data_IF_473169879632
#
_entry.id   IF_473169879632
#
_cell.length_a   1.000
_cell.length_b   1.000
_cell.length_c   1.000
_cell.angle_alpha   90.00
_cell.angle_beta   90.00
_cell.angle_gamma   90.00
#
_symmetry.space_group_name_H-M   'P 1'
#
loop_
_entity.id
_entity.type
_entity.pdbx_description
1 polymer ?
#
# COMPACT_ATOMS: atom_id res chain seq x y z
N UNK A 1 -15.57 7.21 25.53
CA UNK A 1 -16.76 6.50 25.63
C UNK A 1 -15.66 5.38 24.30
N UNK A 2 -15.76 3.97 24.34
CA UNK A 2 -15.24 3.24 23.51
C UNK A 2 -15.59 3.40 21.96
N UNK A 3 -14.84 3.78 21.06
CA UNK A 3 -15.69 3.81 19.59
C UNK A 3 -15.46 2.45 18.73
N UNK A 4 -16.64 2.05 17.79
CA UNK A 4 -16.33 0.90 17.45
C UNK A 4 -16.14 1.34 15.70
N UNK A 5 -14.63 0.30 15.33
CA UNK A 5 -14.17 -0.08 14.35
C UNK A 5 -14.50 -1.42 13.56
N UNK A 6 -15.33 -1.06 12.98
CA UNK A 6 -15.80 -2.19 11.29
C UNK A 6 -14.55 -2.55 10.09
N UNK A 7 -13.96 -3.65 10.14
CA UNK A 7 -12.81 -4.11 9.57
C UNK A 7 -13.65 -5.16 8.37
N UNK A 8 -13.88 -4.10 7.26
CA UNK A 8 -14.28 -5.23 6.10
C UNK A 8 -13.61 -5.79 5.52
N UNK A 9 -13.01 -7.22 5.57
CA UNK A 9 -12.43 -7.95 5.43
C UNK A 9 -11.12 -8.38 6.79
N UNK A 10 -11.80 -9.43 6.86
CA UNK A 10 -10.73 -9.97 7.95
C UNK A 10 -9.64 -10.83 7.69
N UNK A 11 -8.90 -10.59 6.44
CA UNK A 11 -7.79 -11.42 5.83
C UNK A 11 -6.63 -10.58 6.73
N UNK A 12 -5.25 -11.11 5.89
CA UNK A 12 -4.43 -10.94 6.32
C UNK A 12 -4.00 -9.09 6.61
N UNK A 13 -4.50 -8.34 5.88
CA UNK A 13 -4.44 -6.65 5.70
C UNK A 13 -5.42 -7.10 7.20
N UNK A 14 -6.69 -6.66 7.16
CA UNK A 14 -7.76 -6.06 7.95
C UNK A 14 -7.58 -7.11 9.50
N UNK A 15 -7.02 -8.19 9.81
CA UNK A 15 -6.42 -8.72 11.19
C UNK A 15 -5.02 -8.63 11.57
N UNK A 16 -4.23 -8.75 10.64
CA UNK A 16 -2.51 -8.44 11.24
C UNK A 16 -2.21 -7.02 10.50
N UNK A 17 -2.86 -5.72 10.36
CA UNK A 17 -2.46 -4.82 10.16
C UNK A 17 -3.48 -3.57 10.69
N UNK A 18 -4.48 -3.84 10.47
CA UNK A 18 -5.98 -2.56 10.73
C UNK A 18 -5.90 -2.86 12.11
N UNK A 19 -6.62 -4.31 12.57
CA UNK A 19 -6.52 -4.21 13.80
C UNK A 19 -5.61 -4.32 14.73
N UNK A 20 -4.26 -4.85 14.67
CA UNK A 20 -3.17 -4.44 15.05
C UNK A 20 -3.26 -2.88 15.57
N UNK A 21 -3.22 -1.96 14.14
CA UNK A 21 -3.05 -0.97 14.59
C UNK A 21 -3.84 0.06 15.46
N UNK A 22 -5.27 -0.47 15.42
CA UNK A 22 -6.29 0.06 16.23
C UNK A 22 -6.51 -0.97 17.60
N UNK A 23 -5.58 -1.66 18.20
CA UNK A 23 -5.51 -2.55 19.17
C UNK A 23 -5.21 -1.84 20.37
N UNK A 24 -6.43 -1.16 20.46
CA UNK A 24 -6.47 0.40 21.92
C UNK A 24 -7.77 0.00 22.87
N UNK A 25 -7.97 0.63 23.90
CA UNK A 25 -9.14 0.56 24.63
C UNK A 25 -10.13 1.04 24.08
N UNK A 26 -9.71 2.30 23.18
CA UNK A 26 -10.53 3.25 22.45
C UNK A 26 -11.56 2.79 21.54
N UNK A 27 -10.86 1.24 21.09
CA UNK A 27 -11.76 0.73 20.14
C UNK A 27 -12.28 -0.53 20.58
N UNK A 28 -13.40 -0.66 19.69
CA UNK A 28 -14.00 -2.21 19.79
C UNK A 28 -14.20 -2.52 18.17
N UNK A 29 -13.33 -3.68 17.64
CA UNK A 29 -13.03 -3.86 16.56
C UNK A 29 -14.37 -5.05 16.04
N UNK A 30 -14.63 -4.72 14.83
CA UNK A 30 -16.04 -5.81 14.53
C UNK A 30 -15.35 -6.29 12.87
N UNK A 31 -14.80 -7.63 12.94
CA UNK A 31 -14.61 -8.00 11.68
C UNK A 31 -15.56 -8.28 10.96
N UNK A 32 -16.01 -7.60 9.56
CA UNK A 32 -16.67 -8.24 8.91
C UNK A 32 -16.51 -9.04 7.65
N UNK A 33 -16.70 -10.41 7.14
CA UNK A 33 -16.15 -11.83 6.40
C UNK A 33 -17.23 -12.50 5.65
N UNK A 34 -16.94 -12.59 4.19
CA UNK A 34 -17.57 -13.57 3.45
C UNK A 34 -17.75 -15.23 3.69
N UNK A 35 -15.98 -15.10 4.41
CA UNK A 35 -16.10 -16.58 5.15
C UNK A 35 -16.65 -17.11 6.73
N UNK A 36 -17.65 -17.59 6.18
CA UNK A 36 -18.34 -18.72 7.36
C UNK A 36 -17.82 -18.96 8.72
N UNK A 37 -17.03 -19.92 8.01
CA UNK A 37 -15.81 -20.58 8.61
C UNK A 37 -15.24 -19.79 9.47
N UNK A 38 -14.08 -18.90 8.95
CA UNK A 38 -13.27 -17.90 9.50
C UNK A 38 -13.89 -17.03 10.55
N UNK A 39 -15.13 -16.24 10.63
CA UNK A 39 -15.85 -15.86 11.75
C UNK A 39 -16.19 -16.55 12.71
N UNK A 40 -17.04 -17.16 12.19
CA UNK A 40 -17.16 -18.65 13.58
C UNK A 40 -16.02 -19.30 14.93
N UNK A 41 -14.62 -19.23 13.64
CA UNK A 41 -13.25 -19.57 14.54
C UNK A 41 -13.07 -18.55 15.34
N UNK A 42 -13.22 -17.34 14.63
CA UNK A 42 -12.84 -16.13 15.61
C UNK A 42 -13.93 -16.29 16.24
N UNK A 43 -14.96 -15.84 16.43
CA UNK A 43 -15.83 -15.59 17.59
C UNK A 43 -15.60 -16.61 18.58
N UNK A 44 -15.48 -17.97 18.03
CA UNK A 44 -14.76 -19.62 18.83
C UNK A 44 -13.99 -19.59 19.87
N UNK A 45 -12.62 -18.57 19.41
CA UNK A 45 -11.54 -18.68 20.06
C UNK A 45 -11.34 -17.36 20.48
N UNK A 46 -11.56 -16.42 20.36
CA UNK A 46 -11.80 -15.09 20.70
C UNK A 46 -10.20 -14.55 20.88
N UNK A 47 -9.35 -14.81 20.03
CA UNK A 47 -8.02 -14.75 19.79
C UNK A 47 -6.96 -14.95 18.36
N UNK A 48 -6.43 -14.36 18.66
CA UNK A 48 -5.84 -14.71 17.39
C UNK A 48 -4.25 -14.02 17.36
N UNK A 49 -2.92 -14.75 16.67
CA UNK A 49 -1.59 -14.43 16.80
C UNK A 49 -1.16 -13.76 15.27
N UNK A 50 -0.68 -12.55 15.95
CA UNK A 50 0.25 -11.93 14.59
C UNK A 50 1.98 -11.68 15.01
N UNK A 51 2.75 -12.40 14.36
CA UNK A 51 4.25 -12.58 14.17
C UNK A 51 4.51 -11.14 13.13
N UNK A 52 5.32 -10.28 13.79
CA UNK A 52 5.92 -9.20 13.18
C UNK A 52 7.34 -10.05 13.19
N UNK A 53 7.90 -9.92 11.88
CA UNK A 53 9.20 -10.09 11.01
C UNK A 53 9.95 -8.74 11.07
N UNK A 54 10.53 -8.49 11.69
CA UNK A 54 11.74 -7.48 11.10
C UNK A 54 12.93 -7.70 11.14
N UNK A 55 13.49 -6.99 10.65
CA UNK A 55 15.16 -7.45 10.52
C UNK A 55 15.75 -7.76 11.68
N UNK A 56 15.33 -7.50 12.63
CA UNK A 56 15.87 -7.34 14.44
C UNK A 56 15.83 -9.16 15.09
N UNK A 57 14.62 -9.65 14.03
CA UNK A 57 14.18 -10.90 14.44
C UNK A 57 12.41 -10.98 14.47
N UNK A 58 12.00 -12.01 14.82
CA UNK A 58 10.75 -11.58 14.89
C UNK A 58 9.96 -11.67 16.40
N UNK A 59 8.77 -11.33 16.94
CA UNK A 59 7.86 -10.64 17.64
C UNK A 59 6.88 -11.44 17.42
N UNK A 60 5.83 -11.82 18.62
CA UNK A 60 4.43 -12.65 18.91
C UNK A 60 3.81 -11.80 19.88
N UNK A 61 2.67 -10.96 18.91
CA UNK A 61 1.71 -10.25 20.01
C UNK A 61 0.00 -11.44 20.20
N UNK A 62 -0.67 -11.26 20.88
CA UNK A 62 -1.42 -12.11 20.88
C UNK A 62 -2.99 -11.21 20.70
N UNK A 63 -3.57 -10.84 20.03
CA UNK A 63 -4.52 -10.52 19.87
C UNK A 63 -5.92 -10.80 21.14
N UNK A 64 -6.54 -10.62 21.91
CA UNK A 64 -7.98 -11.25 22.20
C UNK A 64 -8.81 -10.18 23.37
N UNK A 65 -10.27 -10.81 23.31
CA UNK A 65 -11.26 -10.35 24.11
C UNK A 65 -11.17 -8.27 23.36
N UNK A 66 -10.90 -8.01 22.57
CA UNK A 66 -11.24 -7.01 22.07
C UNK A 66 -11.79 -6.49 20.58
N UNK A 67 -12.34 -7.87 20.07
CA UNK A 67 -12.96 -7.88 19.07
C UNK A 67 -14.26 -9.16 18.77
N UNK A 68 -14.96 -8.84 17.91
CA UNK A 68 -16.02 -9.98 17.57
C UNK A 68 -15.71 -10.04 16.04
N UNK A 69 -16.54 -11.13 15.19
CA UNK A 69 -16.38 -10.98 13.58
C UNK A 69 -18.10 -11.38 13.11
N UNK A 70 -19.09 -10.89 12.25
CA UNK A 70 -19.99 -10.90 11.61
C UNK A 70 -20.20 -11.45 10.26
N UNK A 71 -20.76 -12.08 9.48
CA UNK A 71 -21.10 -12.75 8.64
C UNK A 71 -21.46 -11.73 7.49
N UNK A 72 -21.47 -11.43 6.53
CA UNK A 72 -21.76 -10.55 5.45
C UNK A 72 -22.93 -10.49 5.67
N UNK A 73 -23.93 -11.95 5.65
CA UNK A 73 -25.29 -12.01 5.82
C UNK A 73 -26.10 -12.04 7.06
N UNK A 74 -25.45 -11.21 7.60
CA UNK A 74 -26.23 -11.45 9.03
C UNK A 74 -26.99 -9.69 8.61
N UNK A 75 -27.81 -9.71 8.27
CA UNK A 75 -28.18 -7.95 7.91
C UNK A 75 -28.58 -7.98 9.20
N UNK A 76 -28.81 -8.29 10.30
CA UNK A 76 -29.46 -7.30 11.52
C UNK A 76 -28.40 -7.46 12.25
N UNK A 77 -27.30 -7.97 12.49
CA UNK A 77 -25.85 -7.53 13.33
C UNK A 77 -25.36 -6.18 12.66
N UNK A 78 -25.29 -6.02 10.56
CA UNK A 78 -24.51 -5.33 10.32
C UNK A 78 -25.58 -3.77 10.43
N UNK A 79 -27.09 -4.13 10.29
CA UNK A 79 -27.89 -2.88 10.67
C UNK A 79 -27.28 -1.95 11.47
N UNK A 80 -27.32 -2.81 13.47
CA UNK A 80 -27.01 -3.13 14.52
C UNK A 80 -25.92 -1.84 14.36
N UNK A 81 -24.77 -1.97 14.24
CA UNK A 81 -23.42 -1.57 13.67
C UNK A 81 -23.29 -0.33 13.03
N UNK A 82 -24.31 0.08 11.95
CA UNK A 82 -24.41 1.49 11.81
C UNK A 82 -25.13 1.79 11.94
N UNK A 83 -25.87 1.89 13.16
CA UNK A 83 -26.85 2.40 14.23
C UNK A 83 -25.28 3.46 15.30
N UNK A 84 -24.26 2.67 15.16
CA UNK A 84 -23.38 3.83 16.29
C UNK A 84 -23.09 5.03 15.59
N UNK A 85 -23.22 5.58 16.97
CA UNK A 85 -22.99 7.45 16.88
C UNK A 85 -21.45 8.17 16.07
N UNK A 86 -20.56 7.48 16.31
CA UNK A 86 -19.42 7.28 15.55
C UNK A 86 -18.74 6.42 15.39
N UNK A 87 -18.91 5.71 14.07
CA UNK A 87 -18.25 4.75 13.13
C UNK A 87 -16.90 4.58 12.58
N UNK A 88 -15.93 3.98 12.42
CA UNK A 88 -15.02 4.18 11.64
C UNK A 88 -15.00 2.59 10.69
N UNK A 89 -15.09 2.56 9.91
CA UNK A 89 -15.33 1.47 8.85
C UNK A 89 -13.75 1.39 8.15
N UNK A 90 -12.90 0.51 8.17
CA UNK A 90 -11.78 0.07 6.95
C UNK A 90 -12.66 -0.91 6.03
N UNK A 91 -12.01 -0.52 4.76
CA UNK A 91 -12.17 -1.34 3.68
C UNK A 91 -11.23 -2.12 3.36
N UNK A 92 -10.90 -3.57 3.97
CA UNK A 92 -9.39 -4.46 3.87
C UNK A 92 -9.31 -5.53 2.87
N UNK A 93 -9.80 -5.39 1.73
CA UNK A 93 -10.20 -6.14 0.86
C UNK A 93 -9.09 -6.00 -1.05
N UNK A 94 -9.32 -6.81 -1.60
CA UNK A 94 -8.72 -7.01 -2.78
C UNK A 94 -9.66 -6.10 -3.38
N UNK A 95 -8.36 -5.47 -4.68
CA UNK A 95 -9.13 -4.43 -5.66
C UNK A 95 -10.34 -4.52 -6.26
N UNK A 96 -10.64 -5.82 -7.08
CA UNK A 96 -11.65 -6.81 -8.08
C UNK A 96 -12.91 -6.89 -6.86
N UNK A 97 -13.08 -6.84 -5.84
CA UNK A 97 -13.90 -7.08 -4.71
C UNK A 97 -14.57 -5.66 -4.29
N UNK A 98 -13.96 -4.18 -4.57
CA UNK A 98 -14.11 -3.50 -4.23
C UNK A 98 -15.81 -3.30 -4.76
N UNK A 99 -15.96 -3.08 -5.89
CA UNK A 99 -17.15 -2.91 -6.25
C UNK A 99 -18.38 -3.80 -5.53
N UNK A 100 -18.26 -5.02 -5.54
CA UNK A 100 -18.83 -6.00 -4.67
C UNK A 100 -18.96 -5.48 -3.17
N UNK A 101 -17.81 -5.07 -2.65
CA UNK A 101 -18.19 -4.37 -1.27
C UNK A 101 -19.05 -3.11 -1.09
N UNK A 102 -18.66 -2.68 -2.06
CA UNK A 102 -19.99 -1.37 -2.34
C UNK A 102 -21.06 -1.41 -2.11
N UNK A 103 -21.36 -2.41 -2.98
CA UNK A 103 -22.98 -2.89 -3.36
C UNK A 103 -23.36 -3.38 -1.93
N UNK A 104 -21.79 -3.75 -1.00
CA UNK A 104 -22.88 -4.13 -0.13
C UNK A 104 -23.11 -3.04 0.95
N UNK A 105 -22.36 -2.06 0.86
CA UNK A 105 -21.98 -1.17 1.81
C UNK A 105 -23.64 -0.15 1.67
N UNK A 106 -24.15 0.00 0.20
CA UNK A 106 -25.09 0.94 0.22
C UNK A 106 -26.38 0.40 1.02
N UNK A 107 -26.92 -0.25 1.04
CA UNK A 107 -28.08 -0.54 2.05
C UNK A 107 -27.99 -0.06 3.18
N UNK A 108 -26.45 -0.30 3.86
CA UNK A 108 -26.47 -0.08 5.21
C UNK A 108 -26.19 1.68 5.75
N UNK A 109 -25.74 2.12 4.75
CA UNK A 109 -25.86 3.38 4.05
C UNK A 109 -26.83 4.14 4.60
N UNK A 110 -27.93 3.76 3.41
CA UNK A 110 -28.94 4.16 3.61
C UNK A 110 -29.86 4.00 5.34
N UNK A 111 -29.54 2.55 5.35
CA UNK A 111 -30.13 2.62 6.84
C UNK A 111 -29.54 3.72 7.98
N UNK A 112 -28.29 4.33 7.85
CA UNK A 112 -27.47 5.06 8.71
C UNK A 112 -27.71 6.39 8.44
N UNK A 113 -28.88 6.77 7.24
CA UNK A 113 -29.23 7.62 6.56
C UNK A 113 -30.35 8.22 7.71
N UNK A 114 -31.21 7.22 7.56
CA UNK A 114 -32.73 6.89 7.93
C UNK A 114 -33.24 6.87 9.71
N UNK A 115 -31.82 6.00 10.40
CA UNK A 115 -32.14 6.03 11.89
C UNK A 115 -31.17 6.93 12.59
N UNK A 116 -29.61 7.54 11.73
CA UNK A 116 -28.96 8.04 12.15
C UNK A 116 -28.36 9.55 11.65
N UNK A 117 -29.35 10.71 10.58
CA UNK A 117 -29.26 11.42 9.93
C UNK A 117 -28.49 12.83 10.12
N UNK A 118 -27.73 12.56 11.49
CA UNK A 118 -26.66 13.68 12.05
C UNK A 118 -25.38 12.91 12.49
N UNK A 119 -25.70 11.86 12.57
CA UNK A 119 -24.18 11.27 13.16
C UNK A 119 -23.47 10.59 11.75
N UNK A 120 -21.53 10.84 12.32
CA UNK A 120 -20.96 10.94 10.96
C UNK A 120 -20.28 9.82 11.12
N UNK A 121 -19.69 9.51 10.04
CA UNK A 121 -18.42 8.10 10.19
C UNK A 121 -16.96 8.49 9.18
N UNK A 122 -16.63 7.75 9.43
CA UNK A 122 -15.30 8.14 8.25
C UNK A 122 -14.84 6.19 7.96
N UNK A 123 -14.29 6.65 6.78
CA UNK A 123 -14.69 4.75 5.79
C UNK A 123 -12.80 5.44 5.21
N UNK A 124 -12.46 4.10 5.74
CA UNK A 124 -10.89 4.18 5.92
C UNK A 124 -10.24 3.23 4.23
N UNK A 125 -9.97 3.54 3.27
CA UNK A 125 -9.69 2.87 2.18
C UNK A 125 -8.50 2.29 2.34
N UNK A 126 -8.32 0.69 2.36
CA UNK A 126 -7.31 -0.26 2.44
C UNK A 126 -6.89 -1.08 1.20
N UNK A 127 -7.16 -0.51 0.31
CA UNK A 127 -7.08 -1.72 -1.13
C UNK A 127 -6.14 -0.40 -1.51
N UNK A 128 -5.34 -2.20 -2.29
CA UNK A 128 -4.07 -1.84 -2.98
C UNK A 128 -4.20 -1.27 -4.33
N UNK A 129 -4.27 0.09 -4.22
CA UNK A 129 -4.49 0.16 -5.74
C UNK A 129 -4.20 1.86 -5.93
N UNK A 130 -4.23 2.57 -6.78
CA UNK A 130 -4.25 4.11 -6.71
C UNK A 130 -5.22 4.62 -6.42
N UNK A 131 -5.63 5.31 -5.85
CA UNK A 131 -6.92 6.68 -5.55
C UNK A 131 -8.04 5.45 -4.57
N UNK A 132 -8.27 4.57 -4.15
CA UNK A 132 -9.02 3.64 -3.68
C UNK A 132 -10.01 4.74 -3.43
N UNK A 133 -10.02 5.57 -2.45
CA UNK A 133 -11.04 6.20 -1.86
C UNK A 133 -11.73 7.00 -3.03
N UNK A 134 -11.46 7.67 -3.96
CA UNK A 134 -12.23 8.21 -5.29
C UNK A 134 -12.63 7.37 -5.70
N UNK A 135 -12.64 5.78 -5.85
CA UNK A 135 -12.61 5.06 -6.89
C UNK A 135 -14.28 4.87 -6.26
N UNK A 136 -14.41 4.41 -4.58
CA UNK A 136 -15.35 3.90 -3.53
C UNK A 136 -15.80 5.46 -3.80
N UNK A 137 -15.85 6.49 -3.92
CA UNK A 137 -16.30 7.80 -3.97
C UNK A 137 -17.44 7.64 -5.60
N UNK A 138 -16.64 7.24 -6.22
CA UNK A 138 -17.26 6.99 -7.68
C UNK A 138 -18.60 6.11 -7.80
N UNK A 139 -17.94 4.94 -7.25
CA UNK A 139 -19.12 3.80 -7.34
C UNK A 139 -20.45 3.94 -6.35
N UNK A 140 -20.34 4.90 -5.23
CA UNK A 140 -20.92 5.00 -4.09
C UNK A 140 -22.02 6.11 -5.08
N UNK A 141 -21.05 6.79 -5.63
CA UNK A 141 -22.38 8.53 -6.20
C UNK A 141 -23.27 7.84 -7.53
N UNK A 142 -22.23 7.06 -8.34
CA UNK A 142 -23.14 6.68 -9.38
C UNK A 142 -24.89 5.71 -8.63
N UNK A 143 -25.07 5.09 -7.58
CA UNK A 143 -26.31 4.59 -6.58
C UNK A 143 -26.89 5.53 -5.93
N UNK A 144 -26.69 6.60 -5.91
CA UNK A 144 -27.19 7.73 -5.10
C UNK A 144 -28.22 8.77 -5.64
N UNK A 145 -29.59 9.03 -5.14
CA UNK A 145 -29.80 10.23 -5.26
C UNK A 145 -29.04 11.09 -4.64
N UNK A 146 -29.86 12.09 -5.88
CA UNK A 146 -29.16 13.74 -5.07
C UNK A 146 -29.09 13.60 -3.77
N UNK A 147 -30.10 13.32 -3.36
CA UNK A 147 -30.43 13.58 -1.38
C UNK A 147 -29.50 12.74 -0.58
N UNK A 148 -29.19 11.73 -1.06
CA UNK A 148 -28.49 10.32 -0.56
C UNK A 148 -27.12 10.98 -0.70
N UNK A 149 -26.65 11.53 -1.98
CA UNK A 149 -25.16 12.10 -2.41
C UNK A 149 -25.28 13.32 -1.33
N UNK A 150 -25.98 13.82 -1.15
CA UNK A 150 -26.05 15.20 -0.29
C UNK A 150 -25.40 15.05 1.16
N UNK A 151 -26.22 14.31 1.83
CA UNK A 151 -26.15 13.18 3.08
C UNK A 151 -24.72 12.71 3.22
N UNK A 152 -24.66 12.15 2.80
CA UNK A 152 -23.30 11.03 2.23
C UNK A 152 -21.74 11.86 2.21
N UNK A 153 -22.18 13.18 1.40
CA UNK A 153 -20.59 14.13 1.14
C UNK A 153 -21.06 15.22 3.22
N UNK A 154 -21.88 15.57 3.50
CA UNK A 154 -21.85 15.97 4.86
C UNK A 154 -21.70 15.08 5.58
N UNK A 155 -21.80 14.07 6.05
CA UNK A 155 -21.45 13.18 6.76
C UNK A 155 -20.68 12.22 6.83
N UNK A 156 -19.87 11.42 5.77
CA UNK A 156 -19.01 10.33 5.41
C UNK A 156 -17.65 10.91 4.78
N UNK A 157 -16.82 11.09 6.18
CA UNK A 157 -15.66 10.95 5.39
C UNK A 157 -15.17 9.88 4.56
N UNK A 158 -14.34 9.53 3.74
CA UNK A 158 -13.69 8.85 2.64
C UNK A 158 -12.53 9.10 2.52
N UNK A 159 -11.09 8.59 2.95
CA UNK A 159 -9.77 8.14 3.00
C UNK A 159 -9.08 7.59 2.57
N UNK A 160 -8.08 7.57 1.74
CA UNK A 160 -6.90 6.23 1.52
C UNK A 160 -6.40 6.07 2.88
N UNK A 161 -5.62 5.11 2.76
CA UNK A 161 -4.44 4.81 3.96
C UNK A 161 -3.21 4.49 2.86
N UNK A 162 -2.11 5.18 3.21
CA UNK A 162 -0.88 5.38 3.29
C UNK A 162 -0.55 4.09 4.31
N UNK A 163 -0.05 3.36 3.57
CA UNK A 163 0.46 1.70 4.37
C UNK A 163 1.79 1.31 4.05
N UNK A 164 3.10 0.30 4.71
CA UNK A 164 3.81 -0.01 4.32
C UNK A 164 3.84 -1.69 4.66
N UNK A 165 2.94 -2.23 4.71
CA UNK A 165 2.42 -3.60 5.01
C UNK A 165 2.85 -4.36 4.31
N UNK A 166 3.85 -5.30 4.72
CA UNK A 166 3.77 -6.34 3.67
C UNK A 166 3.66 -7.90 4.43
N UNK A 167 2.31 -8.45 4.18
CA UNK A 167 1.60 -9.36 4.98
C UNK A 167 1.61 -10.62 4.15
N UNK A 168 2.62 -11.40 3.55
CA UNK A 168 2.60 -12.35 3.00
C UNK A 168 1.72 -13.67 3.56
N UNK A 169 1.52 -14.91 3.32
CA UNK A 169 0.96 -15.71 3.94
C UNK A 169 1.88 -16.64 4.76
N UNK A 170 1.82 -16.62 6.55
CA UNK A 170 2.60 -17.20 7.21
C UNK A 170 3.04 -18.42 7.03
N UNK A 171 4.45 -18.72 7.38
CA UNK A 171 5.29 -19.74 7.43
C UNK A 171 4.31 -20.81 7.52
N UNK A 172 4.52 -22.29 7.22
CA UNK A 172 4.02 -23.59 7.33
C UNK A 172 3.99 -23.84 8.50
N UNK A 173 5.37 -23.50 9.31
CA UNK A 173 5.91 -23.79 10.55
C UNK A 173 4.50 -23.43 11.86
N UNK A 174 4.30 -22.05 11.15
CA UNK A 174 3.40 -21.01 12.42
C UNK A 174 1.67 -21.47 12.01
N UNK A 175 1.77 -22.09 10.82
CA UNK A 175 -0.18 -21.93 10.41
C UNK A 175 -0.20 -23.40 11.01
N UNK A 176 1.06 -24.62 11.51
CA UNK A 176 0.80 -26.07 12.40
C UNK A 176 0.36 -25.59 13.86
N UNK A 177 1.33 -24.29 14.17
CA UNK A 177 1.10 -23.84 15.22
C UNK A 177 -0.25 -23.27 15.91
N UNK A 178 -0.95 -22.50 14.86
CA UNK A 178 -2.26 -21.45 14.89
C UNK A 178 -2.67 -21.23 13.54
N UNK A 179 -3.49 -21.80 13.26
CA UNK A 179 -4.58 -21.45 11.74
C UNK A 179 -5.02 -20.21 11.55
N UNK A 180 -5.22 -19.63 12.35
CA UNK A 180 -5.37 -18.13 12.40
C UNK A 180 -4.53 -16.83 12.43
N UNK A 181 -2.59 -17.80 12.83
CA UNK A 181 -1.88 -16.63 12.64
C UNK A 181 -1.76 -15.83 11.66
N UNK A 182 -0.68 -14.85 11.84
CA UNK A 182 -0.74 -13.47 10.96
C UNK A 182 0.64 -13.35 10.78
N UNK A 183 1.82 -12.80 9.71
CA UNK A 183 2.90 -12.74 9.56
C UNK A 183 2.96 -11.29 8.71
N UNK A 184 3.79 -10.32 8.81
CA UNK A 184 3.90 -8.95 8.31
C UNK A 184 5.11 -8.93 8.84
N UNK A 185 5.83 -7.47 7.91
CA UNK A 185 6.99 -6.66 8.40
C UNK A 185 7.09 -5.86 9.56
N UNK A 186 5.97 -5.67 10.42
CA UNK A 186 5.71 -4.50 11.01
C UNK A 186 5.41 -3.71 11.31
N UNK A 187 5.15 -3.11 9.64
CA UNK A 187 4.58 -2.02 9.38
C UNK A 187 4.87 -0.62 10.00
N UNK A 188 6.65 -0.52 9.79
CA UNK A 188 6.81 0.92 10.18
C UNK A 188 6.54 2.76 10.59
N UNK A 189 5.27 2.17 9.03
CA UNK A 189 5.00 3.78 8.86
C UNK A 189 3.40 3.57 8.27
N UNK A 190 2.38 4.15 8.49
CA UNK A 190 1.37 4.38 8.16
C UNK A 190 0.26 5.81 8.07
N UNK A 191 -0.24 6.35 7.63
CA UNK A 191 -1.16 7.76 7.55
C UNK A 191 -2.28 7.86 6.97
N UNK A 192 -2.97 8.35 7.37
CA UNK A 192 -4.19 9.27 6.59
C UNK A 192 -4.40 10.46 6.44
N UNK A 193 -5.04 11.22 5.69
CA UNK A 193 -5.54 12.33 5.27
C UNK A 193 -6.80 12.93 6.16
N UNK A 194 -6.07 13.79 7.52
CA UNK A 194 -6.97 14.63 8.66
C UNK A 194 -8.24 15.25 8.19
N UNK A 195 -8.08 15.76 6.86
CA UNK A 195 -9.29 16.97 6.14
C UNK A 195 -10.31 16.27 5.28
N UNK A 196 -9.77 14.62 5.01
CA UNK A 196 -11.03 13.76 4.47
C UNK A 196 -11.60 13.30 5.65
N UNK A 197 -11.46 13.17 7.14
CA UNK A 197 -12.31 12.89 8.36
C UNK A 197 -13.52 13.69 8.31
N UNK A 198 -14.76 13.24 8.92
CA UNK A 198 -15.41 14.09 9.39
C UNK A 198 -15.91 14.15 11.17
N UNK A 199 -15.75 12.86 11.53
CA UNK A 199 -15.49 12.63 12.63
C UNK A 199 -14.31 12.85 13.45
N UNK A 200 -13.54 12.23 14.53
CA UNK A 200 -12.98 12.48 15.70
C UNK A 200 -11.63 11.69 14.97
N UNK A 201 -10.23 11.89 14.55
CA UNK A 201 -9.57 11.76 14.24
C UNK A 201 -8.65 10.23 15.51
N UNK A 202 -8.35 9.38 14.93
CA UNK A 202 -7.99 8.54 15.68
C UNK A 202 -6.43 8.72 16.22
N UNK A 203 -6.17 8.87 17.53
CA UNK A 203 -5.36 9.13 18.58
C UNK A 203 -4.43 8.29 18.60
N UNK A 204 -3.85 7.43 17.55
CA UNK A 204 -3.23 6.15 18.04
C UNK A 204 -1.14 6.52 17.71
N UNK A 205 -0.77 5.69 17.88
CA UNK A 205 0.83 6.17 18.27
C UNK A 205 1.19 5.60 16.94
N UNK A 206 1.06 4.54 16.24
CA UNK A 206 1.72 4.51 14.77
C UNK A 206 0.63 4.62 13.74
N UNK A 207 -0.23 5.81 13.78
CA UNK A 207 -1.21 6.18 13.04
C UNK A 207 -0.36 8.03 12.49
N UNK A 208 -0.25 8.00 11.17
CA UNK A 208 0.22 9.65 11.56
C UNK A 208 -0.75 10.24 10.98
N UNK A 209 -1.29 11.57 11.46
CA UNK A 209 -2.40 12.30 10.07
C UNK A 209 -1.74 12.78 9.60
N UNK A 210 -1.52 13.32 8.15
CA UNK A 210 -1.13 13.99 7.31
C UNK A 210 -1.98 14.88 6.30
N UNK A 211 -2.19 15.82 5.97
CA UNK A 211 -2.96 17.17 5.07
C UNK A 211 -2.66 16.47 3.49
N UNK A 212 -1.46 15.39 3.29
CA UNK A 212 -1.58 14.93 1.80
C UNK A 212 -1.13 13.58 1.82
N UNK A 213 -2.21 12.91 1.41
CA UNK A 213 -1.66 11.17 1.53
C UNK A 213 -1.16 10.97 0.02
N UNK A 214 -1.43 11.70 -1.22
CA UNK A 214 -0.61 11.92 -2.14
C UNK A 214 0.87 11.80 -1.69
N UNK A 215 0.80 12.93 -1.50
CA UNK A 215 2.93 13.23 -1.21
C UNK A 215 3.56 11.96 -0.68
N UNK A 216 2.27 11.08 0.47
CA UNK A 216 3.54 9.67 1.52
C UNK A 216 3.07 8.84 0.40
N UNK A 217 2.34 8.60 -0.90
CA UNK A 217 1.80 7.95 -1.90
C UNK A 217 3.52 8.20 -2.99
N UNK A 218 3.21 9.32 -3.26
CA UNK A 218 4.40 9.82 -3.92
C UNK A 218 6.01 9.27 -3.79
N UNK A 219 6.49 9.57 -2.48
CA UNK A 219 7.39 9.14 -1.69
C UNK A 219 7.75 7.74 -2.07
N UNK A 220 6.51 6.73 -1.57
CA UNK A 220 6.75 5.23 -1.53
C UNK A 220 7.18 4.93 -3.15
N UNK A 221 6.27 5.65 -3.86
CA UNK A 221 6.05 5.03 -5.47
C UNK A 221 7.91 5.09 -5.76
N UNK A 222 8.34 6.51 -5.51
CA UNK A 222 9.74 7.03 -5.75
C UNK A 222 10.68 6.50 -4.99
N UNK A 223 10.62 5.54 -4.29
CA UNK A 223 11.64 5.23 -3.54
C UNK A 223 11.77 3.54 -3.12
N UNK A 224 10.54 3.56 -2.55
CA UNK A 224 10.08 1.82 -2.14
C UNK A 224 10.17 1.20 -2.92
N UNK A 225 9.11 1.68 -4.37
CA UNK A 225 8.87 0.66 -5.39
C UNK A 225 9.81 1.03 -6.59
N UNK A 226 10.77 2.15 -6.59
CA UNK A 226 11.44 2.51 -7.44
C UNK A 226 13.04 0.97 -6.88
N UNK A 227 12.86 1.28 -5.40
CA UNK A 227 13.92 0.40 -5.07
C UNK A 227 13.95 -1.40 -5.66
N UNK A 228 12.63 -1.53 -5.15
CA UNK A 228 12.15 -2.99 -6.35
C UNK A 228 12.21 -2.99 -7.80
N UNK A 229 12.22 -2.14 -8.12
CA UNK A 229 12.14 -1.85 -9.70
C UNK A 229 14.08 -2.52 -9.95
N UNK A 230 14.60 -1.59 -9.78
CA UNK A 230 15.69 -1.24 -9.74
C UNK A 230 16.51 -2.54 -9.20
N UNK A 231 16.55 -3.01 -7.83
CA UNK A 231 17.13 -4.30 -7.24
C UNK A 231 16.98 -5.56 -8.47
N UNK A 232 15.58 -5.57 -8.66
CA UNK A 232 14.91 -6.73 -9.72
C UNK A 232 15.81 -6.31 -11.53
N UNK A 233 15.81 -5.18 -12.22
CA UNK A 233 15.96 -5.21 -13.08
C UNK A 233 17.79 -5.44 -13.34
N UNK A 234 18.50 -5.23 -12.36
CA UNK A 234 19.69 -5.07 -11.76
C UNK A 234 20.57 -6.51 -11.57
N UNK A 235 19.74 -6.78 -10.34
CA UNK A 235 19.90 -8.30 -9.59
C UNK A 235 19.72 -9.38 -10.64
N UNK A 236 18.91 -9.94 -11.05
CA UNK A 236 18.11 -10.58 -11.72
C UNK A 236 19.49 -11.03 -13.31
N UNK A 237 19.93 -10.08 -14.17
CA UNK A 237 21.20 -10.64 -14.24
C UNK A 237 22.13 -10.63 -13.93
N UNK A 238 22.57 -10.86 -12.42
CA UNK A 238 23.93 -11.09 -11.47
C UNK A 238 23.29 -12.44 -11.24
N UNK A 239 22.34 -13.28 -11.89
CA UNK A 239 21.96 -14.19 -10.44
C UNK A 239 21.60 -14.22 -9.49
N UNK A 240 20.96 -12.93 -9.04
CA UNK A 240 19.72 -13.19 -7.06
C UNK A 240 18.97 -13.15 -7.61
N UNK A 241 18.29 -13.52 -6.71
CA UNK A 241 17.08 -13.61 -6.91
C UNK A 241 16.14 -13.42 -5.63
N UNK A 242 16.53 -12.99 -4.55
CA UNK A 242 15.11 -12.35 -3.78
C UNK A 242 15.76 -10.97 -3.37
N UNK A 243 14.72 -10.44 -2.82
CA UNK A 243 15.02 -8.84 -2.90
C UNK A 243 16.01 -8.67 -1.35
N UNK A 244 16.73 -9.45 -0.59
CA UNK A 244 17.39 -9.66 0.50
C UNK A 244 18.77 -9.56 -0.26
N UNK A 245 18.69 -10.60 -1.00
CA UNK A 245 20.41 -11.14 -1.90
C UNK A 245 20.50 -10.16 -2.55
N UNK A 246 19.79 -9.25 -2.89
CA UNK A 246 19.70 -8.21 -3.96
C UNK A 246 20.36 -6.74 -2.94
N UNK A 247 19.57 -6.64 -1.84
CA UNK A 247 19.97 -5.08 -1.59
C UNK A 247 21.20 -5.69 -0.58
N UNK A 248 21.65 -6.62 -0.06
CA UNK A 248 23.04 -6.77 0.18
C UNK A 248 23.81 -6.99 -0.44
N UNK A 249 23.96 -7.07 -1.68
CA UNK A 249 25.08 -7.29 -2.94
C UNK A 249 25.90 -6.45 -2.78
N UNK A 250 27.60 -6.21 -2.74
CA UNK A 250 28.24 -5.51 -2.56
C UNK A 250 28.22 -4.51 -4.09
N UNK A 251 27.81 -5.26 -5.15
CA UNK A 251 28.10 -4.34 -6.47
C UNK A 251 26.87 -3.91 -6.29
N UNK A 252 25.42 -4.23 -5.87
CA UNK A 252 24.31 -3.72 -6.28
C UNK A 252 23.81 -2.63 -4.82
N UNK A 253 24.74 -2.46 -4.15
CA UNK A 253 24.16 -2.00 -2.81
C UNK A 253 24.44 -0.31 -3.12
N UNK A 254 25.44 -0.12 -3.25
CA UNK A 254 26.15 0.95 -3.67
C UNK A 254 25.03 1.94 -5.05
N UNK A 255 25.01 1.16 -5.97
CA UNK A 255 23.98 1.67 -6.81
C UNK A 255 22.48 2.10 -6.26
N UNK A 256 22.06 0.77 -5.50
CA UNK A 256 20.62 0.99 -4.85
C UNK A 256 20.88 2.31 -3.73
N UNK A 257 21.74 2.47 -3.17
CA UNK A 257 22.12 3.67 -2.00
C UNK A 257 21.92 4.58 -2.54
N UNK A 258 22.93 4.99 -3.92
CA UNK A 258 22.80 6.25 -4.45
C UNK A 258 21.32 6.70 -5.41
N UNK A 259 20.68 5.87 -6.11
CA UNK A 259 19.35 6.08 -6.84
C UNK A 259 18.33 6.19 -5.23
N UNK A 260 18.74 5.76 -3.76
CA UNK A 260 17.47 6.36 -2.96
C UNK A 260 18.01 7.92 -3.14
N UNK A 261 18.93 8.22 -2.93
CA UNK A 261 19.35 9.29 -2.65
C UNK A 261 19.03 10.02 -3.85
N UNK A 262 19.10 9.92 -4.96
CA UNK A 262 18.95 10.91 -5.97
C UNK A 262 17.75 11.29 -6.24
N UNK A 263 16.77 10.23 -6.13
CA UNK A 263 15.15 9.97 -5.53
C UNK A 263 14.54 11.12 -4.46
N UNK A 264 15.49 11.19 -3.51
CA UNK A 264 14.97 11.92 -1.99
C UNK A 264 15.55 13.30 -2.44
N UNK A 265 16.47 13.70 -3.07
CA UNK A 265 17.24 15.18 -3.23
C UNK A 265 15.42 15.66 -4.30
N UNK A 266 15.33 14.88 -5.79
CA UNK A 266 14.00 15.36 -5.96
C UNK A 266 13.07 15.67 -4.82
N UNK A 267 12.49 14.74 -4.21
CA UNK A 267 11.20 14.33 -3.43
C UNK A 267 11.54 15.49 -2.51
N UNK A 268 12.80 15.90 -1.64
CA UNK A 268 12.94 16.83 -1.05
C UNK A 268 12.35 18.42 -1.67
N UNK A 269 13.17 18.54 -2.57
CA UNK A 269 12.87 19.99 -3.60
C UNK A 269 11.30 19.96 -3.61
N UNK A 270 10.60 19.13 -4.19
CA UNK A 270 9.58 19.16 -5.60
C UNK A 270 8.22 19.31 -3.91
N UNK A 271 8.56 18.11 -3.14
CA UNK A 271 7.28 17.74 -1.78
C UNK A 271 7.78 18.23 -0.88
N UNK A 272 8.79 19.32 -0.47
CA UNK A 272 8.77 19.83 1.02
C UNK A 272 9.46 18.78 1.98
N UNK A 273 9.58 17.32 1.82
CA UNK A 273 10.33 16.80 2.86
C UNK A 273 11.75 16.88 3.42
N UNK A 274 11.68 17.09 4.43
CA UNK A 274 13.42 17.53 5.19
C UNK A 274 14.23 16.21 5.13
N UNK A 275 15.18 16.70 4.94
CA UNK A 275 16.35 15.71 4.66
C UNK A 275 16.65 14.87 6.04
N UNK A 276 16.42 14.92 7.48
CA UNK A 276 16.06 14.39 8.42
C UNK A 276 14.56 13.53 8.20
N UNK A 277 13.99 13.74 7.80
CA UNK A 277 13.02 12.55 7.39
C UNK A 277 13.51 11.53 5.87
N UNK A 278 13.58 12.35 5.42
CA UNK A 278 14.43 11.52 4.04
C UNK A 278 15.68 10.55 4.47
N UNK A 279 16.24 11.13 5.22
CA UNK A 279 17.74 9.88 5.44
C UNK A 279 17.01 8.64 6.88
N UNK A 280 16.13 9.27 7.16
CA UNK A 280 15.00 8.45 8.31
C UNK A 280 14.43 7.18 7.10
N UNK A 281 13.43 7.86 6.10
CA UNK A 281 12.99 7.12 5.35
C UNK A 281 13.68 6.06 4.70
N UNK A 282 15.27 6.60 3.98
CA UNK A 282 16.01 6.01 3.09
C UNK A 282 16.31 4.73 3.59
N UNK A 283 16.90 4.86 5.70
CA UNK A 283 17.03 3.43 6.56
C UNK A 283 16.00 2.75 6.38
N UNK A 284 14.45 2.76 6.78
CA UNK A 284 13.62 2.03 6.76
C UNK A 284 13.35 1.48 5.24
N UNK A 285 13.78 1.46 4.35
CA UNK A 285 13.77 1.40 2.97
C UNK A 285 14.70 -0.13 2.94
N UNK A 286 15.71 0.20 3.15
CA UNK A 286 16.80 -0.55 3.29
C UNK A 286 16.66 -1.52 4.70
N UNK A 287 16.00 -1.30 5.75
CA UNK A 287 15.37 -2.13 6.41
C UNK A 287 14.86 -3.27 6.47
N UNK A 288 14.17 -2.61 5.54
CA UNK A 288 12.53 -3.54 4.81
C UNK A 288 13.11 -4.22 3.91
N UNK A 289 14.22 -4.19 2.98
CA UNK A 289 14.59 -5.10 2.01
C UNK A 289 15.39 -5.72 2.41
N UNK A 290 16.05 -5.78 3.63
CA UNK A 290 17.19 -6.34 3.99
C UNK A 290 16.52 -7.53 5.35
N UNK A 291 15.46 -7.56 4.79
CA UNK A 291 14.63 -8.38 6.46
C UNK A 291 14.62 -9.67 5.59
N UNK A 292 15.23 -10.64 6.65
CA UNK A 292 15.53 -11.88 6.16
C UNK A 292 14.22 -12.90 6.06
N UNK A 293 13.34 -12.52 6.53
CA UNK A 293 12.07 -12.84 6.89
C UNK A 293 10.95 -13.13 5.59
N UNK A 294 11.01 -11.82 5.33
CA UNK A 294 10.18 -11.78 4.29
C UNK A 294 10.58 -11.57 3.02
N UNK A 295 11.40 -12.67 2.48
CA UNK A 295 12.00 -12.06 1.01
C UNK A 295 11.26 -12.14 -0.20
N UNK A 296 11.08 -10.94 -1.08
CA UNK A 296 10.43 -11.30 -1.99
C UNK A 296 11.22 -11.84 -3.29
N UNK A 297 10.53 -12.71 -4.65
CA UNK A 297 11.27 -12.57 -5.32
C UNK A 297 11.74 -11.54 -6.42
N UNK A 298 12.78 -11.43 -6.72
CA UNK A 298 13.14 -9.95 -7.84
C UNK A 298 12.20 -10.62 -9.54
N UNK A 299 12.00 -11.39 -9.72
CA UNK A 299 10.58 -11.94 -10.79
C UNK A 299 9.47 -11.35 -10.51
N UNK A 300 8.94 -11.40 -9.52
CA UNK A 300 7.44 -10.45 -8.86
C UNK A 300 7.84 -9.21 -9.54
N UNK A 301 8.58 -8.53 -8.21
CA UNK A 301 9.12 -7.18 -8.00
C UNK A 301 9.29 -6.59 -9.27
N UNK A 302 9.77 -7.43 -10.28
CA UNK A 302 10.23 -7.01 -11.80
C UNK A 302 9.61 -6.54 -13.02
N UNK A 303 7.84 -8.07 -12.69
CA UNK A 303 7.20 -7.82 -13.01
C UNK A 303 6.29 -6.44 -13.62
N UNK A 304 5.96 -6.48 -15.01
CA UNK A 304 4.97 -5.45 -15.61
C UNK A 304 6.02 -3.90 -16.13
N UNK A 305 6.97 -4.54 -16.87
CA UNK A 305 8.23 -3.48 -16.69
C UNK A 305 7.84 -2.20 -17.79
N UNK A 306 6.69 -2.85 -18.35
CA UNK A 306 5.85 -1.66 -19.16
C UNK A 306 5.40 -0.20 -18.28
N UNK A 307 4.57 -0.78 -17.76
CA UNK A 307 4.13 0.02 -16.29
C UNK A 307 5.06 0.75 -15.73
N UNK A 308 6.17 0.12 -15.23
CA UNK A 308 7.46 0.45 -14.53
C UNK A 308 8.65 1.35 -15.32
N UNK A 309 8.32 1.17 -16.27
CA UNK A 309 8.94 2.40 -17.22
C UNK A 309 8.29 3.54 -17.75
N UNK A 310 7.49 3.65 -17.21
CA UNK A 310 5.96 4.87 -17.81
C UNK A 310 6.91 6.33 -17.29
N UNK A 311 6.75 7.22 -17.58
CA UNK A 311 7.22 9.07 -17.74
C UNK A 311 7.46 9.17 -16.15
N UNK A 312 6.00 8.79 -15.82
CA UNK A 312 5.83 9.50 -13.96
C UNK A 312 5.77 8.15 -13.37
N UNK A 313 6.59 6.95 -13.61
CA UNK A 313 6.13 5.85 -12.49
C UNK A 313 7.50 5.83 -11.75
N UNK A 314 8.25 5.21 -10.77
CA UNK A 314 9.27 4.55 -9.64
C UNK A 314 10.66 5.04 -10.58
N UNK A 315 10.55 4.54 -12.11
CA UNK A 315 11.98 4.90 -12.79
C UNK A 315 12.57 5.91 -12.69
N UNK A 316 11.71 6.60 -14.19
CA UNK A 316 11.34 7.97 -14.33
C UNK A 316 11.56 9.24 -13.35
N UNK A 317 9.73 8.69 -12.82
CA UNK A 317 9.24 9.95 -12.45
C UNK A 317 10.45 10.72 -11.04
N UNK A 318 11.01 9.90 -10.35
CA UNK A 318 12.23 10.26 -9.59
C UNK A 318 13.30 10.85 -10.60
N UNK A 319 14.10 10.26 -11.37
CA UNK A 319 14.62 10.97 -12.36
C UNK A 319 14.63 12.07 -12.83
N UNK A 320 13.43 12.28 -13.42
CA UNK A 320 13.23 13.70 -13.92
C UNK A 320 12.84 14.29 -12.70
N UNK A 321 12.65 14.31 -11.73
CA UNK A 321 12.43 15.24 -10.07
C UNK A 321 14.06 15.74 -9.70
N UNK A 322 15.34 14.77 -9.95
CA UNK A 322 16.32 14.78 -9.55
C UNK A 322 16.99 15.64 -10.44
N UNK A 323 16.88 15.64 -12.04
CA UNK A 323 17.10 16.25 -12.81
C UNK A 323 16.48 17.64 -12.80
N UNK A 324 15.63 17.88 -12.91
CA UNK A 324 15.01 18.81 -12.65
C UNK A 324 15.53 20.36 -12.12
N UNK A 325 15.42 19.42 -10.64
CA UNK A 325 16.18 20.39 -9.44
C UNK A 325 17.79 20.43 -9.50
N UNK A 326 18.46 20.19 -10.78
CA UNK A 326 19.64 19.93 -11.22
C UNK A 326 20.86 19.14 -10.13
N UNK A 327 20.43 17.95 -10.34
CA UNK A 327 21.42 17.17 -9.64
C UNK A 327 21.24 15.93 -10.64
N UNK A 328 22.45 15.22 -11.37
CA UNK A 328 22.42 14.02 -12.12
C UNK A 328 21.94 12.80 -11.89
N UNK A 329 21.00 12.16 -12.53
CA UNK A 329 19.91 10.95 -11.90
C UNK A 329 20.67 9.72 -12.21
N UNK A 330 22.64 9.70 -11.99
CA UNK A 330 23.36 8.41 -13.29
C UNK A 330 22.54 6.82 -12.02
N UNK A 331 22.41 6.97 -11.07
CA UNK A 331 22.12 5.50 -10.50
C UNK A 331 20.69 5.05 -10.87
N UNK A 332 19.58 6.59 -10.89
CA UNK A 332 18.26 6.09 -11.70
C UNK A 332 18.41 5.43 -12.80
N UNK A 333 19.47 6.15 -13.64
CA UNK A 333 19.51 6.14 -15.21
C UNK A 333 19.97 4.83 -15.22
N UNK A 334 20.92 4.29 -14.64
CA UNK A 334 21.39 2.21 -14.82
C UNK A 334 19.91 1.63 -14.87
N UNK A 335 18.59 2.08 -13.63
CA UNK A 335 17.83 1.10 -13.42
C UNK A 335 16.33 1.42 -14.23
N UNK A 336 16.91 2.82 -15.32
CA UNK A 336 16.13 2.56 -16.62
C UNK A 336 16.56 1.66 -17.36
N UNK A 337 17.65 2.15 -17.75
CA UNK A 337 18.44 1.11 -18.96
C UNK A 337 18.30 -0.28 -18.34
N UNK A 338 18.35 -0.93 -17.34
CA UNK A 338 18.34 -2.57 -16.88
C UNK A 338 16.97 -2.83 -17.12
N UNK A 339 15.87 -1.87 -16.81
CA UNK A 339 14.65 -2.00 -17.24
C UNK A 339 14.03 -2.49 -18.94
N UNK A 340 14.85 -1.72 -20.00
CA UNK A 340 14.78 -2.45 -20.73
C UNK A 340 15.67 -3.37 -21.68
N UNK A 341 16.30 -3.80 -20.79
CA UNK A 341 17.29 -5.30 -21.35
C UNK A 341 16.39 -6.49 -20.15
N UNK A 342 15.83 -6.11 -19.15
CA UNK A 342 14.90 -7.09 -18.60
C UNK A 342 14.31 -8.57 -19.20
N UNK A 343 14.55 -9.50 -18.39
CA UNK A 343 13.56 -10.53 -18.73
C UNK A 343 12.73 -11.28 -17.36
N UNK A 344 11.54 -11.40 -18.43
CA UNK A 344 10.52 -11.80 -17.48
C UNK A 344 9.56 -12.62 -17.72
N UNK A 345 8.73 -13.68 -17.52
CA UNK A 345 8.03 -13.87 -18.24
C UNK A 345 6.58 -13.43 -18.01
N UNK A 346 6.19 -11.90 -18.53
CA UNK A 346 5.25 -11.51 -18.27
C UNK A 346 4.36 -10.36 -19.52
N UNK A 347 3.27 -10.19 -19.56
CA UNK A 347 2.94 -9.62 -20.99
C UNK A 347 3.70 -8.21 -21.14
N UNK A 348 3.38 -7.16 -20.04
CA UNK A 348 4.26 -6.07 -19.98
C UNK A 348 5.62 -6.08 -20.36
N UNK A 349 6.41 -7.00 -19.90
CA UNK A 349 7.86 -7.42 -20.13
C UNK A 349 8.28 -7.96 -21.25
N UNK A 350 7.22 -8.36 -21.51
CA UNK A 350 7.27 -9.02 -23.30
C UNK A 350 6.98 -7.97 -23.88
N UNK A 351 5.81 -6.79 -24.09
CA UNK A 351 5.54 -6.17 -24.87
C UNK A 351 6.64 -5.13 -24.71
N UNK A 352 7.98 -4.59 -23.73
CA UNK A 352 8.87 -3.96 -24.21
C UNK A 352 10.05 -4.40 -24.86
N UNK A 353 10.42 -5.76 -24.50
CA UNK A 353 11.27 -6.39 -25.48
C UNK A 353 11.39 -6.43 -26.69
N UNK A 354 10.11 -6.97 -27.44
CA UNK A 354 9.37 -7.11 -28.37
C UNK A 354 9.31 -5.70 -29.46
N UNK A 355 9.46 -4.49 -28.82
CA UNK A 355 9.30 -2.80 -29.47
C UNK A 355 11.05 -2.43 -29.12
N UNK A 356 11.37 -2.99 -28.21
CA UNK A 356 12.68 -3.11 -28.07
C UNK A 356 13.76 -3.63 -29.60
N UNK A 357 13.48 -5.05 -29.70
CA UNK A 357 14.15 -5.76 -30.62
C UNK A 357 13.64 -5.03 -32.48
N UNK A 358 12.33 -4.64 -32.47
CA UNK A 358 11.67 -4.09 -33.41
C UNK A 358 11.92 -3.08 -33.74
N UNK A 359 12.36 -2.10 -33.09
CA UNK A 359 12.39 -0.63 -32.93
C UNK A 359 13.63 0.28 -32.73
N UNK A 360 14.18 -0.65 -31.50
CA UNK A 360 15.50 -0.01 -30.93
C UNK A 360 15.27 0.50 -29.84
N UNK A 361 16.68 0.66 -28.81
CA UNK A 361 16.38 1.15 -27.67
C UNK A 361 16.06 2.59 -27.47
N UNK A 362 16.12 3.87 -28.52
CA UNK A 362 15.96 4.86 -28.40
C UNK A 362 14.66 5.23 -28.73
N UNK A 363 14.04 3.99 -29.91
CA UNK A 363 12.65 4.80 -30.05
C UNK A 363 11.48 4.11 -28.54
N UNK A 364 12.25 2.85 -28.05
CA UNK A 364 11.46 2.27 -27.01
C UNK A 364 11.79 3.49 -25.85
N UNK A 365 12.97 4.06 -25.82
CA UNK A 365 12.50 5.43 -24.51
C UNK A 365 11.38 6.29 -24.61
N UNK A 366 11.66 7.00 -26.09
CA UNK A 366 10.29 7.45 -26.46
C UNK A 366 8.67 7.00 -26.32
N UNK A 367 9.02 5.80 -26.90
CA UNK A 367 7.20 5.09 -26.09
C UNK A 367 6.75 4.93 -25.03
N UNK A 368 7.77 4.43 -23.88
CA UNK A 368 7.40 3.76 -22.70
C UNK A 368 7.57 5.05 -22.06
N UNK A 369 8.45 5.71 -21.90
CA UNK A 369 9.05 7.06 -20.73
C UNK A 369 8.70 8.15 -21.38
N UNK A 370 8.76 8.56 -22.27
CA UNK A 370 8.63 9.45 -23.02
C UNK A 370 9.95 10.55 -22.88
N UNK A 371 10.93 10.00 -23.10
CA UNK A 371 12.67 10.23 -23.15
C UNK A 371 13.18 10.29 -24.61
N UNK A 372 13.60 11.86 -24.64
CA UNK A 372 13.88 12.56 -26.36
C UNK A 372 14.85 12.69 -25.94
N UNK A 373 16.31 12.75 -26.79
CA UNK A 373 17.42 13.73 -26.86
C UNK A 373 17.25 15.03 -26.43
N UNK A 374 18.30 15.27 -25.35
CA UNK A 374 18.30 16.78 -24.79
C UNK A 374 17.46 16.74 -23.61
N UNK A 375 16.64 15.76 -23.34
CA UNK A 375 16.40 15.26 -21.86
C UNK A 375 17.26 15.79 -21.13
N UNK A 376 16.78 16.04 -19.31
CA UNK A 376 17.85 16.11 -18.75
C UNK A 376 18.55 14.66 -18.19
N UNK A 377 18.05 13.56 -18.46
CA UNK A 377 18.00 12.34 -18.20
C UNK A 377 18.64 11.14 -19.40
N UNK A 378 18.20 11.33 -20.46
CA UNK A 378 18.46 10.78 -21.79
C UNK A 378 19.89 10.62 -21.77
N UNK A 379 20.96 11.58 -22.00
CA UNK A 379 22.00 11.30 -21.83
C UNK A 379 22.34 10.33 -20.85
N UNK A 380 22.22 10.45 -19.53
CA UNK A 380 22.25 9.35 -18.86
C UNK A 380 22.11 7.75 -18.88
N UNK A 381 20.87 7.64 -19.49
CA UNK A 381 20.12 6.10 -19.48
C UNK A 381 20.94 5.70 -21.35
N UNK A 382 21.26 6.22 -21.73
CA UNK A 382 22.22 6.14 -22.78
C UNK A 382 23.70 5.56 -22.50
N UNK A 383 24.13 6.11 -21.87
CA UNK A 383 25.63 5.90 -21.11
C UNK A 383 25.48 4.27 -20.81
#
# INVERSE_FOLDING_TARGET
MTRTLIVWGAGRIGRGFVADLFDSPAFHTVFVDIDRALVEELNARGRYTIVHATRDGLSRRVVQNGFCAVHTDDAQALNALFEEDQLLLDVAVHEPKLPEVSDMLLPLLRHRMTVCPNAVMDVMMNVNMPHPDECFLSLTRERFTDAESAWFTAHVGVTGIFAMCISPIAPEWLLKEDSLVLFNNGYPEQAIDKNRLKGEAPALPRLRLTEDVAREETRKLYTLNMAHALISYLGLPMGLKTSREAAINETLRPILTGALEEASFGLSRELGFSEDEMTEWRQTILRLLENPYIEDSLQRLGADSRRKLGAYDRLVGPARLCAKHGKPPVQLAKAIAGGYSYENDDPGTHAVRDFVRAHGFEAALAEFSDLHPGDGIYEYVCM
#
